data_IF_022889451924
#
_entry.id   IF_022889451924
#
_cell.length_a   1.000
_cell.length_b   1.000
_cell.length_c   1.000
_cell.angle_alpha   90.00
_cell.angle_beta   90.00
_cell.angle_gamma   90.00
#
_symmetry.space_group_name_H-M   'P 1'
#
loop_
_entity.id
_entity.type
_entity.pdbx_description
1 polymer ?
#
# COMPACT_ATOMS: atom_id res chain seq x y z
N UNK A 1 5.86 -41.22 2.86
CA UNK A 1 5.76 -39.70 3.72
C UNK A 1 5.87 -38.57 3.09
N UNK A 2 5.23 -37.43 4.02
CA UNK A 2 4.82 -36.58 3.69
C UNK A 2 5.89 -35.10 3.82
N UNK A 3 7.17 -34.68 3.73
CA UNK A 3 8.21 -34.34 3.86
C UNK A 3 7.57 -32.74 4.45
N UNK A 4 7.03 -32.30 5.34
CA UNK A 4 6.77 -31.16 6.24
C UNK A 4 7.60 -30.59 5.75
N UNK A 5 8.84 -30.49 5.87
CA UNK A 5 9.52 -29.23 5.66
C UNK A 5 8.97 -28.32 3.93
N UNK A 6 9.09 -29.24 3.16
CA UNK A 6 8.88 -28.81 1.93
C UNK A 6 6.81 -28.42 1.62
N UNK A 7 6.32 -28.56 2.40
CA UNK A 7 4.96 -28.42 2.94
C UNK A 7 4.57 -26.88 3.28
N UNK A 8 5.87 -26.45 4.45
CA UNK A 8 5.50 -25.19 4.93
C UNK A 8 5.95 -24.44 4.11
N UNK A 9 7.36 -24.72 2.98
CA UNK A 9 7.99 -23.89 2.18
C UNK A 9 6.96 -23.46 1.05
N UNK A 10 6.00 -24.66 1.09
CA UNK A 10 4.75 -23.98 -0.50
C UNK A 10 3.44 -23.03 -0.15
N UNK A 11 3.51 -24.09 1.54
CA UNK A 11 2.23 -22.87 1.90
C UNK A 11 2.58 -21.05 2.06
N UNK A 12 3.53 -20.82 2.79
CA UNK A 12 4.54 -19.49 2.93
C UNK A 12 4.81 -19.21 1.54
N UNK A 13 5.26 -19.56 0.36
CA UNK A 13 4.99 -19.21 -1.26
C UNK A 13 3.67 -18.91 -1.39
N UNK A 14 2.79 -19.48 -1.35
CA UNK A 14 1.28 -19.31 -1.95
C UNK A 14 0.92 -18.29 -0.93
N UNK A 15 1.24 -17.72 0.24
CA UNK A 15 1.03 -16.97 0.99
C UNK A 15 1.44 -15.45 0.59
N UNK A 16 2.87 -15.72 0.22
CA UNK A 16 3.44 -14.63 -0.36
C UNK A 16 3.07 -14.32 -1.89
N UNK A 17 2.74 -15.70 -2.27
CA UNK A 17 2.42 -14.80 -4.13
C UNK A 17 0.83 -14.50 -4.18
N UNK A 18 0.14 -14.94 -2.88
CA UNK A 18 -1.21 -14.28 -3.11
C UNK A 18 -0.93 -12.63 -2.56
N UNK A 19 -0.49 -12.48 -1.23
CA UNK A 19 -0.48 -11.11 -1.09
C UNK A 19 0.17 -10.34 -2.00
N UNK A 20 1.52 -10.54 -3.24
CA UNK A 20 1.72 -9.98 -4.12
C UNK A 20 0.63 -9.42 -5.14
N UNK A 21 0.16 -10.53 -5.72
CA UNK A 21 -1.14 -10.44 -6.60
C UNK A 21 -2.30 -9.00 -5.36
N UNK A 22 -2.90 -8.79 -5.06
CA UNK A 22 -3.09 -8.70 -4.39
C UNK A 22 -2.60 -6.96 -4.18
N UNK A 23 -1.52 -7.24 -3.75
CA UNK A 23 -0.93 -5.61 -4.06
C UNK A 23 -0.38 -4.75 -5.14
N UNK A 24 -0.21 -6.07 -6.41
CA UNK A 24 0.42 -5.38 -7.69
C UNK A 24 -1.21 -4.77 -7.96
N UNK A 25 -2.70 -5.07 -8.24
CA UNK A 25 -3.67 -4.53 -8.59
C UNK A 25 -3.57 -3.04 -7.33
N UNK A 26 -3.39 -2.45 -6.35
CA UNK A 26 -3.60 -1.34 -5.66
C UNK A 26 -2.18 -0.22 -6.17
N UNK A 27 -0.78 -1.10 -6.48
CA UNK A 27 0.29 -0.35 -7.26
C UNK A 27 -0.56 0.25 -8.45
N UNK A 28 -1.19 -0.41 -9.20
CA UNK A 28 -1.97 0.29 -10.39
C UNK A 28 -2.35 0.91 -10.15
N UNK A 29 -3.38 1.05 -9.47
CA UNK A 29 -4.67 1.62 -8.61
C UNK A 29 -4.07 3.16 -8.28
N UNK A 30 -2.78 3.22 -7.75
CA UNK A 30 -2.59 4.33 -6.92
C UNK A 30 -1.71 4.92 -8.05
N UNK A 31 -1.23 4.75 -9.06
CA UNK A 31 -0.69 5.30 -10.30
C UNK A 31 -1.80 5.73 -10.75
N UNK A 32 -2.76 5.56 -11.34
CA UNK A 32 -3.83 5.73 -12.34
C UNK A 32 -4.64 6.52 -11.54
N UNK A 33 -4.75 6.20 -10.11
CA UNK A 33 -5.75 7.50 -9.55
C UNK A 33 -4.63 9.09 -9.44
N UNK A 34 -3.24 9.08 -9.16
CA UNK A 34 -2.09 9.88 -8.80
C UNK A 34 -2.29 10.12 -7.42
N UNK A 35 -2.21 9.08 -6.84
CA UNK A 35 -2.24 9.16 -5.67
C UNK A 35 -0.53 8.84 -5.30
N UNK A 36 0.26 8.40 -5.67
CA UNK A 36 1.95 8.41 -5.56
C UNK A 36 2.07 9.88 -5.95
N UNK A 37 1.64 10.37 -7.08
CA UNK A 37 2.22 11.36 -7.55
C UNK A 37 1.85 13.08 -6.60
N UNK A 38 1.07 12.76 -6.13
CA UNK A 38 0.40 13.82 -4.80
C UNK A 38 1.52 13.70 -3.79
N UNK A 39 1.18 12.52 -3.39
CA UNK A 39 2.56 12.16 -1.88
C UNK A 39 3.81 12.25 -2.55
N UNK A 40 4.51 12.20 -3.79
CA UNK A 40 5.83 12.99 -4.44
C UNK A 40 5.58 14.52 -4.09
N UNK A 41 5.23 15.29 -4.62
CA UNK A 41 4.63 15.98 -5.10
C UNK A 41 4.53 17.38 -3.87
N UNK A 42 3.78 16.88 -2.93
CA UNK A 42 3.54 17.59 -1.82
C UNK A 42 3.40 17.29 -0.48
N UNK A 43 4.44 16.16 -0.38
CA UNK A 43 4.83 15.73 1.06
C UNK A 43 4.38 15.06 1.60
N UNK A 44 3.98 14.92 3.11
CA UNK A 44 3.12 13.62 3.61
C UNK A 44 1.71 14.69 3.87
N UNK A 45 1.06 13.49 3.42
CA UNK A 45 -0.62 13.90 3.10
C UNK A 45 -1.37 13.21 4.53
N UNK A 46 -2.35 13.39 5.08
CA UNK A 46 -3.69 12.83 5.35
C UNK A 46 -4.55 12.42 4.34
N UNK A 47 -5.04 10.69 4.80
CA UNK A 47 -5.82 9.94 3.76
C UNK A 47 -7.02 11.14 3.03
N UNK A 48 -7.53 12.19 3.90
CA UNK A 48 -8.33 13.40 3.18
C UNK A 48 -7.97 14.34 2.56
N UNK A 49 -6.68 14.73 2.81
CA UNK A 49 -5.81 15.67 2.04
C UNK A 49 -5.35 15.39 0.48
N UNK A 50 -5.32 13.84 0.89
CA UNK A 50 -5.08 13.59 -0.71
C UNK A 50 -6.06 12.74 -1.28
N UNK A 51 -7.49 12.78 -0.54
CA UNK A 51 -8.59 12.40 -1.72
C UNK A 51 -8.95 13.80 -1.97
N UNK A 52 -8.83 14.91 -1.55
CA UNK A 52 -9.08 16.03 -2.12
C UNK A 52 -8.29 16.20 -3.45
N UNK A 53 -6.90 16.70 -3.32
CA UNK A 53 -6.08 16.66 -4.51
C UNK A 53 -6.42 15.41 -5.41
N UNK A 54 -6.67 14.82 -5.20
CA UNK A 54 -6.98 13.17 -6.47
C UNK A 54 -8.21 13.03 -6.96
N UNK A 55 -9.18 14.18 -6.28
CA UNK A 55 -10.55 13.71 -6.63
C UNK A 55 -11.05 12.67 -6.29
N UNK A 56 -10.86 11.98 -4.96
CA UNK A 56 -11.25 10.49 -4.79
C UNK A 56 -11.54 10.62 -3.32
N UNK A 57 -12.52 9.76 -3.12
CA UNK A 57 -13.33 9.43 -1.49
C UNK A 57 -12.40 8.95 -0.19
N UNK A 58 -11.87 10.13 0.69
CA UNK A 58 -10.60 9.83 1.92
C UNK A 58 -11.22 8.57 2.57
N UNK A 59 -12.63 7.60 2.26
CA UNK A 59 -12.64 6.10 3.25
C UNK A 59 -11.64 5.31 2.23
N UNK A 60 -11.77 5.27 0.76
CA UNK A 60 -11.15 4.29 -0.35
C UNK A 60 -9.52 4.76 0.15
N UNK A 61 -9.05 6.13 -0.12
CA UNK A 61 -7.98 6.79 -0.29
C UNK A 61 -7.20 5.68 1.40
N UNK A 62 -8.03 5.85 2.29
CA UNK A 62 -7.68 5.75 3.65
C UNK A 62 -7.01 3.90 3.62
N UNK A 63 -8.18 3.64 3.10
CA UNK A 63 -7.65 1.70 2.77
C UNK A 63 -6.41 1.60 2.03
N UNK A 64 -6.48 2.33 1.12
CA UNK A 64 -5.23 2.06 0.16
C UNK A 64 -4.68 2.46 0.79
N UNK A 65 -4.08 3.95 1.58
CA UNK A 65 -2.70 3.73 2.53
C UNK A 65 -2.23 2.74 3.16
N UNK A 66 -3.14 2.55 4.27
CA UNK A 66 -2.53 1.16 5.18
C UNK A 66 -2.57 -0.17 4.29
N UNK A 67 -2.76 -0.24 2.70
CA UNK A 67 -3.04 -1.44 2.16
C UNK A 67 -0.96 -0.93 2.15
N UNK A 68 -1.00 0.23 1.67
CA UNK A 68 0.40 0.46 0.88
C UNK A 68 1.21 0.62 1.89
N UNK A 69 1.08 1.13 3.01
CA UNK A 69 2.02 1.02 3.83
C UNK A 69 2.01 0.05 5.10
N UNK A 70 1.34 -0.96 4.63
CA UNK A 70 1.66 -2.26 5.42
C UNK A 70 2.09 -2.84 4.39
N UNK A 71 2.31 -2.71 2.63
CA UNK A 71 3.22 -3.40 2.36
C UNK A 71 4.63 -2.52 2.01
N UNK A 72 5.12 -1.46 2.84
CA UNK A 72 6.39 -0.85 2.93
C UNK A 72 6.51 -0.24 1.25
N UNK A 73 5.66 0.69 0.73
CA UNK A 73 5.63 1.54 -0.41
C UNK A 73 5.28 2.96 -0.03
N UNK A 74 5.12 2.97 1.19
CA UNK A 74 4.81 4.31 1.79
C UNK A 74 5.08 4.41 3.35
N UNK A 75 5.09 5.48 3.98
CA UNK A 75 5.23 5.18 5.20
C UNK A 75 3.83 6.04 5.64
N UNK A 76 3.59 5.86 7.24
CA UNK A 76 2.50 6.32 8.19
C UNK A 76 2.84 6.86 9.30
N UNK A 77 3.05 7.94 10.00
CA UNK A 77 3.21 8.52 10.62
C UNK A 77 2.40 9.14 11.33
N UNK A 78 2.28 8.32 13.12
CA UNK A 78 1.14 7.96 13.94
C UNK A 78 0.89 9.37 14.51
N UNK A 79 1.68 10.55 14.76
CA UNK A 79 2.13 11.67 15.72
C UNK A 79 1.19 12.79 15.04
N UNK A 80 0.84 12.64 13.21
CA UNK A 80 0.71 13.13 12.41
C UNK A 80 -0.80 13.07 11.34
N UNK A 81 -1.08 11.51 11.46
CA UNK A 81 -1.65 11.05 10.76
C UNK A 81 -1.82 11.21 9.23
N UNK A 82 -0.09 11.37 9.18
CA UNK A 82 -0.10 11.63 7.67
C UNK A 82 0.30 10.25 6.57
N UNK A 83 0.56 9.79 5.37
CA UNK A 83 1.40 9.18 4.70
C UNK A 83 2.43 9.80 3.93
N UNK A 84 3.45 9.50 3.50
CA UNK A 84 4.53 9.87 2.71
C UNK A 84 5.04 9.04 1.80
N UNK A 85 5.55 8.97 0.54
CA UNK A 85 6.14 8.15 0.08
C UNK A 85 7.52 7.82 0.56
N UNK A 86 7.85 6.49 0.42
CA UNK A 86 9.36 5.91 1.16
C UNK A 86 10.21 6.73 0.67
N UNK A 87 11.66 6.59 1.22
CA UNK A 87 12.86 7.41 0.61
C UNK A 87 13.69 6.82 -0.57
N UNK A 88 13.47 5.98 -0.52
CA UNK A 88 14.37 4.88 -2.07
C UNK A 88 13.33 4.51 -2.86
#
# INVERSE_FOLDING_TARGET
MINENRMHDLLGKMVSEMGAAAVGSLVSLGDKLGLYRALAKDGPLSAGMLAEKTGTTERYVREWCAAQAGSGYIEYEADTDKFSMSPE
#
